data_IF_926348917231
#
_entry.id   IF_926348917231
#
_cell.length_a   1.000
_cell.length_b   1.000
_cell.length_c   1.000
_cell.angle_alpha   90.00
_cell.angle_beta   90.00
_cell.angle_gamma   90.00
#
_symmetry.space_group_name_H-M   'P 1'
#
loop_
_entity.id
_entity.type
_entity.pdbx_description
1 polymer ?
#
# COMPACT_ATOMS: atom_id res chain seq x y z
N UNK A 1 -43.56 -11.50 -44.10
CA UNK A 1 -41.63 -10.90 -44.12
C UNK A 1 -41.71 -9.46 -43.17
N UNK A 2 -42.33 -8.74 -42.82
CA UNK A 2 -41.89 -7.59 -41.92
C UNK A 2 -42.52 -7.73 -40.55
N UNK A 3 -43.20 -8.78 -39.96
CA UNK A 3 -43.50 -9.25 -38.56
C UNK A 3 -41.73 -9.65 -38.43
N UNK A 4 -41.23 -11.04 -39.11
CA UNK A 4 -40.09 -11.88 -39.36
C UNK A 4 -39.01 -10.74 -38.57
N UNK A 5 -38.79 -9.52 -39.63
CA UNK A 5 -37.84 -8.94 -39.37
C UNK A 5 -37.80 -8.12 -38.58
N UNK A 6 -38.79 -7.69 -37.45
CA UNK A 6 -39.71 -7.17 -36.70
C UNK A 6 -38.95 -7.63 -34.89
N UNK A 7 -39.42 -9.34 -34.98
CA UNK A 7 -38.66 -10.25 -34.23
C UNK A 7 -37.47 -10.18 -33.59
N UNK A 8 -36.77 -10.39 -35.00
CA UNK A 8 -35.43 -10.29 -35.38
C UNK A 8 -34.46 -9.58 -34.81
N UNK A 9 -35.34 -7.86 -34.65
CA UNK A 9 -34.58 -7.00 -34.22
C UNK A 9 -34.49 -6.90 -32.96
N UNK A 10 -35.70 -7.14 -32.17
CA UNK A 10 -35.76 -7.20 -30.97
C UNK A 10 -34.64 -7.83 -30.41
N UNK A 11 -34.77 -9.20 -30.66
CA UNK A 11 -33.88 -10.36 -30.08
C UNK A 11 -32.43 -10.14 -30.34
N UNK A 12 -32.25 -9.46 -31.30
CA UNK A 12 -30.70 -8.69 -31.55
C UNK A 12 -30.48 -7.52 -30.83
N UNK A 13 -31.27 -6.41 -30.11
CA UNK A 13 -31.42 -5.71 -29.23
C UNK A 13 -31.29 -6.21 -28.04
N UNK A 14 -32.30 -6.88 -27.47
CA UNK A 14 -32.09 -7.77 -26.20
C UNK A 14 -31.19 -8.59 -25.82
N UNK A 15 -29.85 -8.98 -27.30
CA UNK A 15 -28.86 -9.92 -26.45
C UNK A 15 -27.32 -8.73 -26.34
N UNK A 16 -27.95 -7.02 -27.25
CA UNK A 16 -26.82 -6.23 -26.64
C UNK A 16 -26.70 -5.71 -25.16
N UNK A 17 -27.67 -6.21 -24.74
CA UNK A 17 -28.12 -5.26 -23.28
C UNK A 17 -27.47 -6.42 -22.23
N UNK A 18 -27.58 -7.53 -22.26
CA UNK A 18 -26.65 -8.50 -21.99
C UNK A 18 -25.44 -8.28 -21.91
N UNK A 19 -24.93 -7.42 -22.81
CA UNK A 19 -23.21 -6.91 -22.31
C UNK A 19 -22.89 -5.51 -21.99
N UNK A 20 -23.93 -5.29 -20.95
CA UNK A 20 -23.88 -3.93 -19.81
C UNK A 20 -22.82 -4.92 -19.09
N UNK A 21 -21.70 -4.33 -19.18
CA UNK A 21 -20.11 -4.54 -18.79
C UNK A 21 -20.64 -4.48 -17.26
N UNK A 22 -19.98 -5.80 -16.94
CA UNK A 22 -19.51 -5.92 -15.50
C UNK A 22 -17.66 -5.10 -15.61
N UNK A 23 -18.07 -4.02 -15.01
CA UNK A 23 -17.11 -3.50 -14.78
C UNK A 23 -16.45 -4.47 -14.04
N UNK A 24 -14.93 -5.12 -14.70
CA UNK A 24 -14.36 -5.90 -14.24
C UNK A 24 -13.96 -5.08 -12.77
N UNK A 25 -14.36 -4.93 -11.52
CA UNK A 25 -13.69 -4.58 -10.26
C UNK A 25 -12.31 -4.92 -10.31
N UNK A 26 -11.64 -4.32 -10.66
CA UNK A 26 -9.88 -4.94 -10.25
C UNK A 26 -9.86 -5.13 -8.92
N UNK A 27 -9.38 -6.80 -9.17
CA UNK A 27 -9.15 -7.19 -7.84
C UNK A 27 -7.76 -6.73 -6.80
N UNK A 28 -6.89 -5.96 -7.91
CA UNK A 28 -6.08 -5.73 -7.07
C UNK A 28 -6.24 -4.05 -6.78
N UNK A 29 -4.94 -3.72 -6.09
CA UNK A 29 -5.09 -2.33 -5.73
C UNK A 29 -4.08 -1.49 -5.29
N UNK A 30 -3.42 -0.27 -6.23
CA UNK A 30 -2.20 0.21 -6.09
C UNK A 30 -2.28 1.12 -5.06
N UNK A 31 -1.30 0.65 -4.24
CA UNK A 31 -0.78 1.60 -3.31
C UNK A 31 0.66 1.93 -2.96
N UNK A 32 0.58 3.53 -3.48
CA UNK A 32 1.73 4.54 -3.52
C UNK A 32 2.09 5.11 -2.44
N UNK A 33 3.46 4.62 -1.80
CA UNK A 33 3.94 5.24 -0.45
C UNK A 33 4.99 5.97 -0.94
N UNK A 34 5.03 7.00 -0.05
CA UNK A 34 5.80 7.71 -0.04
C UNK A 34 7.38 7.23 1.38
N UNK A 35 8.54 8.11 1.25
CA UNK A 35 9.67 7.94 2.29
C UNK A 35 9.92 9.38 2.35
N UNK A 36 10.42 9.74 3.82
CA UNK A 36 10.59 10.86 4.18
C UNK A 36 11.60 10.57 5.81
N UNK A 37 12.93 11.37 5.17
CA UNK A 37 13.86 10.98 5.77
C UNK A 37 14.13 12.25 6.57
N UNK A 38 14.98 12.15 7.96
CA UNK A 38 15.56 13.77 8.54
C UNK A 38 16.78 14.03 7.38
N UNK A 39 17.21 15.52 7.21
CA UNK A 39 18.11 16.24 7.01
C UNK A 39 19.42 15.81 7.24
N UNK A 40 19.69 14.88 8.48
CA UNK A 40 20.92 14.39 8.85
C UNK A 40 21.06 13.34 8.14
N UNK A 41 20.17 12.24 8.07
CA UNK A 41 19.84 10.95 7.18
C UNK A 41 20.19 10.75 5.83
N UNK A 42 20.56 10.36 5.34
CA UNK A 42 20.96 9.79 3.32
C UNK A 42 20.38 8.48 3.32
N UNK A 43 18.97 8.68 2.35
CA UNK A 43 18.74 7.06 1.74
C UNK A 43 19.82 6.57 1.12
N UNK A 44 20.53 5.95 0.82
CA UNK A 44 21.60 5.30 0.02
C UNK A 44 21.33 3.70 -0.82
N UNK A 45 19.98 3.10 -1.09
CA UNK A 45 19.83 2.56 -1.58
C UNK A 45 17.94 2.49 -2.23
N UNK A 46 17.23 3.49 -1.78
CA UNK A 46 16.19 3.59 -2.33
C UNK A 46 15.68 4.52 -3.98
N UNK A 47 16.62 3.91 -5.19
CA UNK A 47 16.10 4.84 -6.37
C UNK A 47 14.65 5.30 -6.21
N UNK A 48 13.93 5.54 -5.55
CA UNK A 48 12.61 5.96 -5.42
C UNK A 48 12.02 6.22 -3.94
N UNK A 49 11.70 7.50 -4.12
CA UNK A 49 11.26 8.53 -3.18
C UNK A 49 9.10 7.83 -2.46
N UNK A 50 9.14 6.39 -3.72
CA UNK A 50 7.97 5.87 -3.88
C UNK A 50 8.36 4.56 -3.99
N UNK A 51 7.60 3.49 -2.93
CA UNK A 51 7.06 2.17 -3.08
C UNK A 51 5.83 2.73 -3.65
N UNK A 52 5.66 1.12 -4.19
CA UNK A 52 3.99 1.33 -5.10
C UNK A 52 3.95 -0.69 -4.49
N UNK A 53 2.81 -0.36 -3.69
CA UNK A 53 2.40 -1.76 -3.29
C UNK A 53 1.28 -2.36 -4.14
N UNK A 54 1.00 -3.60 -4.68
CA UNK A 54 0.05 -4.00 -5.63
C UNK A 54 -0.94 -4.92 -4.48
N UNK A 55 -1.87 -5.37 -3.59
CA UNK A 55 -2.47 -6.14 -3.26
C UNK A 55 -3.49 -6.46 -3.75
N UNK A 56 -3.31 -7.68 -3.90
CA UNK A 56 -4.52 -8.89 -4.79
C UNK A 56 -5.33 -9.14 -3.16
N UNK A 57 -6.71 -8.78 -3.58
CA UNK A 57 -7.47 -8.82 -2.13
C UNK A 57 -8.33 -10.64 -2.26
N UNK A 58 -7.64 -11.03 -3.75
CA UNK A 58 -8.07 -12.89 -3.60
C UNK A 58 -6.81 -13.48 -2.83
N UNK A 59 -5.88 -13.04 -3.05
CA UNK A 59 -4.64 -13.70 -2.30
C UNK A 59 -3.60 -12.56 -1.63
N UNK A 60 -3.80 -11.95 -0.73
CA UNK A 60 -3.06 -10.71 -0.53
C UNK A 60 -2.10 -11.17 0.83
N UNK A 61 -0.94 -11.30 -0.22
CA UNK A 61 0.41 -11.33 0.42
C UNK A 61 1.02 -10.18 1.27
N UNK A 62 1.77 -10.86 2.21
CA UNK A 62 2.59 -10.04 2.75
C UNK A 62 3.38 -9.42 1.49
N UNK A 63 3.57 -7.82 1.55
CA UNK A 63 5.07 -6.91 0.88
C UNK A 63 5.77 -6.19 1.64
N UNK A 64 6.77 -7.00 1.86
CA UNK A 64 8.38 -5.92 2.13
C UNK A 64 9.03 -5.48 1.51
N UNK A 65 9.86 -4.12 1.12
CA UNK A 65 10.88 -3.20 0.74
C UNK A 65 11.65 -2.69 1.78
N UNK A 66 13.25 -3.39 0.88
CA UNK A 66 13.92 -3.03 1.96
C UNK A 66 14.33 -1.40 1.40
N UNK A 67 14.74 -0.87 2.56
CA UNK A 67 15.15 0.79 2.28
C UNK A 67 16.29 0.74 3.33
N UNK A 68 17.24 0.86 2.62
CA UNK A 68 18.60 1.26 3.49
C UNK A 68 19.04 3.08 3.64
N UNK A 69 19.40 3.14 4.86
CA UNK A 69 19.17 4.15 5.37
C UNK A 69 20.64 4.17 5.75
N UNK A 70 21.45 5.33 5.72
CA UNK A 70 22.82 5.39 6.07
C UNK A 70 22.24 6.91 6.88
N UNK A 71 23.37 6.68 8.24
CA UNK A 71 22.89 7.42 9.39
C UNK A 71 24.58 8.07 9.71
N UNK A 72 25.02 9.05 9.23
CA UNK A 72 26.61 9.67 10.19
C UNK A 72 26.06 10.09 11.30
N UNK A 73 26.51 9.44 12.23
CA UNK A 73 25.99 9.84 14.27
C UNK A 73 27.26 9.41 14.82
N UNK A 74 27.90 10.55 15.44
CA UNK A 74 29.00 10.32 16.64
C UNK A 74 28.70 10.11 17.77
N UNK A 75 27.02 9.55 18.53
CA UNK A 75 26.34 9.06 19.31
C UNK A 75 25.74 8.39 18.61
N UNK A 76 25.62 6.88 19.94
CA UNK A 76 23.91 5.93 19.35
C UNK A 76 22.84 6.74 19.55
N UNK A 77 22.33 6.00 18.36
CA UNK A 77 20.56 6.33 18.04
C UNK A 77 19.96 5.28 17.87
N UNK A 78 18.36 5.49 17.94
CA UNK A 78 17.66 4.09 17.54
C UNK A 78 16.94 5.22 16.51
N UNK A 79 16.57 4.04 15.95
CA UNK A 79 15.65 4.47 14.43
C UNK A 79 14.28 4.17 14.77
N UNK A 80 13.19 4.94 14.58
CA UNK A 80 11.74 4.44 14.69
C UNK A 80 11.33 4.85 13.37
N UNK A 81 10.04 3.62 13.27
CA UNK A 81 9.57 4.07 12.09
C UNK A 81 8.36 4.12 11.86
N UNK A 82 7.37 5.05 11.74
CA UNK A 82 6.02 5.11 11.32
C UNK A 82 5.35 5.14 10.27
N UNK A 83 4.30 4.37 10.14
CA UNK A 83 3.35 4.33 9.07
C UNK A 83 2.61 5.93 9.01
N UNK A 84 2.94 6.87 8.56
CA UNK A 84 1.59 8.07 8.21
C UNK A 84 0.70 8.01 7.51
N UNK A 85 -0.71 7.30 7.43
CA UNK A 85 -1.94 7.43 6.66
C UNK A 85 -2.28 8.84 6.80
N UNK A 86 -2.21 9.47 5.43
CA UNK A 86 -2.99 10.48 5.23
C UNK A 86 -4.26 10.59 5.16
N UNK A 87 -5.15 11.13 6.39
CA UNK A 87 -6.27 10.21 6.36
C UNK A 87 -7.11 11.62 5.49
N UNK A 88 -6.64 12.86 4.99
CA UNK A 88 -7.24 13.64 4.16
C UNK A 88 -7.44 13.23 3.46
N UNK A 89 -6.94 12.05 2.29
CA UNK A 89 -6.81 11.36 1.33
C UNK A 89 -8.14 9.98 1.29
N UNK A 90 -8.00 9.61 2.46
CA UNK A 90 -9.54 8.79 2.33
C UNK A 90 -11.10 9.17 2.96
N UNK A 91 -11.82 8.97 1.72
CA UNK A 91 -13.16 9.57 2.38
C UNK A 91 -14.15 7.99 2.91
N UNK A 92 -15.01 8.25 3.29
CA UNK A 92 -16.13 7.28 3.18
C UNK A 92 -16.26 5.97 3.08
N UNK A 93 -15.86 5.60 1.46
CA UNK A 93 -15.87 4.28 0.94
C UNK A 93 -14.85 4.05 0.90
N UNK A 94 -13.42 4.76 1.77
CA UNK A 94 -11.85 3.89 1.51
C UNK A 94 -11.87 4.19 2.57
N UNK A 95 -12.31 3.64 3.43
CA UNK A 95 -12.24 3.75 4.89
C UNK A 95 -11.22 2.58 5.17
N UNK A 96 -12.16 1.89 4.66
CA UNK A 96 -11.67 0.10 5.13
C UNK A 96 -9.94 -0.05 4.38
N UNK A 97 -9.93 1.00 3.54
CA UNK A 97 -8.38 0.79 3.54
C UNK A 97 -7.30 1.40 4.11
N UNK A 98 -7.75 2.54 4.90
CA UNK A 98 -7.46 3.10 5.99
C UNK A 98 -6.67 2.44 7.40
N UNK A 99 -7.86 2.06 7.44
CA UNK A 99 -7.94 0.78 8.72
C UNK A 99 -6.73 -0.45 8.44
N UNK A 100 -6.94 -0.88 6.89
CA UNK A 100 -6.03 -2.16 6.76
C UNK A 100 -4.65 -1.52 6.78
N UNK A 101 -4.11 -0.39 6.12
CA UNK A 101 -3.00 -0.02 6.05
C UNK A 101 -2.23 0.27 7.45
N UNK A 102 -3.28 1.12 8.21
CA UNK A 102 -2.81 1.52 9.83
C UNK A 102 -2.29 0.23 10.49
N UNK A 103 -3.47 -0.87 10.71
CA UNK A 103 -3.59 -2.64 11.37
C UNK A 103 -2.34 -3.44 10.69
N UNK A 104 -1.85 -3.08 9.14
CA UNK A 104 -0.78 -3.93 8.92
C UNK A 104 0.56 -4.04 8.95
N UNK A 105 0.59 -2.17 9.01
CA UNK A 105 2.20 -1.97 9.20
C UNK A 105 2.59 -2.81 10.17
N UNK A 106 3.98 -2.77 9.37
CA UNK A 106 5.19 -3.64 9.98
C UNK A 106 6.55 -3.37 9.49
N UNK A 107 7.75 -3.16 10.36
CA UNK A 107 8.81 -3.17 10.28
C UNK A 107 9.89 -3.97 10.51
N UNK A 108 11.48 -3.79 9.87
CA UNK A 108 12.55 -4.64 10.99
C UNK A 108 13.51 -4.00 10.33
N UNK A 109 14.48 -4.19 11.87
CA UNK A 109 16.02 -3.17 11.85
C UNK A 109 16.77 -4.27 11.40
N UNK A 110 17.90 -3.86 10.55
CA UNK A 110 18.72 -5.00 10.24
C UNK A 110 20.09 -3.82 10.58
N UNK A 111 21.07 -4.14 12.08
CA UNK A 111 22.27 -3.22 11.99
C UNK A 111 23.38 -3.63 11.97
N UNK A 112 24.28 -3.07 11.26
CA UNK A 112 25.84 -3.50 10.89
C UNK A 112 26.27 -2.68 12.05
N UNK A 113 26.79 -2.93 12.53
CA UNK A 113 27.90 -1.77 13.88
C UNK A 113 29.14 -1.58 13.63
N UNK A 114 29.31 -0.19 13.33
CA UNK A 114 30.83 0.25 13.09
C UNK A 114 31.16 1.13 13.51
N UNK A 115 32.90 1.10 14.43
CA UNK A 115 33.19 1.43 15.16
C UNK A 115 33.71 2.83 14.69
N UNK A 116 33.31 3.92 13.56
CA UNK A 116 34.00 4.72 12.62
C UNK A 116 33.14 5.72 12.56
N UNK A 117 32.37 5.80 13.98
CA UNK A 117 30.54 6.65 13.74
C UNK A 117 30.30 7.01 12.01
N UNK A 118 30.43 6.36 11.43
CA UNK A 118 29.24 6.21 10.15
C UNK A 118 28.17 4.25 10.13
N UNK A 119 26.78 4.52 10.40
CA UNK A 119 26.30 3.17 10.87
C UNK A 119 25.50 3.57 9.83
N UNK A 120 25.44 2.44 8.91
CA UNK A 120 24.92 1.67 7.89
C UNK A 120 23.19 0.69 8.33
N UNK A 121 22.26 1.49 8.51
CA UNK A 121 21.04 0.49 8.82
C UNK A 121 20.43 -0.33 7.88
N UNK A 122 19.80 -0.95 7.77
CA UNK A 122 18.89 -1.41 7.05
C UNK A 122 17.71 -1.64 7.51
N UNK A 123 16.78 -0.82 6.59
CA UNK A 123 15.38 -0.99 7.34
C UNK A 123 14.33 -1.93 6.19
N UNK A 124 13.85 -2.60 6.62
CA UNK A 124 12.40 -3.37 5.84
C UNK A 124 11.14 -2.62 6.31
N UNK A 125 10.90 -2.53 5.95
CA UNK A 125 9.21 -1.82 5.54
C UNK A 125 8.43 -2.57 4.46
N UNK A 126 7.19 -2.30 5.00
CA UNK A 126 5.98 -3.09 4.23
C UNK A 126 4.52 -3.47 5.01
N UNK A 127 4.23 -3.94 4.78
CA UNK A 127 2.36 -4.56 5.21
C UNK A 127 2.43 -6.06 5.19
N UNK A 128 1.69 -6.29 6.26
CA UNK A 128 1.23 -7.66 6.55
C UNK A 128 -0.14 -7.89 6.36
N UNK A 129 -0.38 -7.80 4.80
CA UNK A 129 -2.26 -7.69 4.32
C UNK A 129 -2.53 -9.03 5.06
N UNK A 130 -1.98 -10.01 4.76
CA UNK A 130 -2.50 -11.59 4.66
C UNK A 130 -3.47 -11.86 6.20
N UNK A 131 -2.08 -11.25 7.47
CA UNK A 131 -2.57 -11.60 8.64
C UNK A 131 -3.89 -10.87 9.19
N UNK A 132 -3.82 -9.43 8.66
CA UNK A 132 -4.92 -8.44 8.78
C UNK A 132 -6.25 -8.94 8.44
N UNK A 133 -6.36 -9.59 6.84
CA UNK A 133 -7.25 -9.33 6.42
C UNK A 133 -8.20 -11.05 6.70
N UNK A 134 -7.24 -12.26 7.39
CA UNK A 134 -7.42 -13.34 7.87
C UNK A 134 -7.90 -13.49 9.07
N UNK A 135 -7.32 -12.32 9.80
CA UNK A 135 -7.99 -11.94 10.94
C UNK A 135 -9.11 -11.17 11.21
N UNK A 136 -9.65 -10.77 9.73
CA UNK A 136 -10.77 -9.61 10.04
C UNK A 136 -11.66 -9.82 8.52
N UNK A 137 -12.40 -10.64 8.41
CA UNK A 137 -12.83 -10.95 6.81
C UNK A 137 -13.79 -10.01 6.51
N UNK A 138 -14.60 -9.10 7.66
CA UNK A 138 -15.88 -8.09 7.32
C UNK A 138 -14.48 -7.03 6.05
N UNK A 139 -13.74 -6.91 6.65
CA UNK A 139 -12.54 -5.86 6.13
C UNK A 139 -12.63 -5.97 4.61
N UNK A 140 -12.24 -7.55 4.62
CA UNK A 140 -11.98 -7.53 3.09
C UNK A 140 -13.69 -7.16 1.93
N UNK A 141 -14.01 -7.25 2.38
CA UNK A 141 -15.74 -7.26 1.73
C UNK A 141 -15.97 -5.82 1.68
N UNK A 142 -15.74 -5.18 2.58
CA UNK A 142 -15.49 -3.70 2.48
C UNK A 142 -14.78 -3.15 1.67
N UNK A 143 -13.31 -3.46 1.68
CA UNK A 143 -12.39 -3.54 0.30
C UNK A 143 -12.77 -3.49 -1.09
N UNK A 144 -13.54 -4.42 -1.51
CA UNK A 144 -14.10 -4.83 -2.50
C UNK A 144 -15.60 -4.27 -2.96
N UNK A 145 -15.90 -3.41 -2.08
CA UNK A 145 -17.04 -2.18 -2.24
C UNK A 145 -16.29 -1.05 -2.73
N UNK A 146 -15.74 -0.95 -2.05
CA UNK A 146 -14.87 0.32 -2.51
C UNK A 146 -13.95 0.73 -3.25
N UNK A 147 -13.43 -0.50 -4.36
CA UNK A 147 -13.15 -0.03 -6.01
C UNK A 147 -11.71 0.20 -5.75
N UNK A 148 -10.78 1.00 -7.13
CA UNK A 148 -9.80 1.10 -7.13
C UNK A 148 -9.12 2.73 -6.43
N UNK A 149 -8.18 1.95 -6.45
CA UNK A 149 -7.52 3.69 -5.10
C UNK A 149 -6.09 4.07 -6.19
N UNK A 150 -6.26 4.89 -6.44
CA UNK A 150 -5.11 5.71 -7.42
C UNK A 150 -4.27 6.77 -6.85
N UNK A 151 -4.57 7.15 -5.57
CA UNK A 151 -4.26 8.36 -4.90
C UNK A 151 -2.80 8.33 -3.98
N UNK A 152 -1.85 9.29 -3.62
CA UNK A 152 -1.18 9.11 -2.35
C UNK A 152 -1.96 8.70 -1.21
N UNK A 153 -1.26 7.16 -0.21
CA UNK A 153 -1.77 6.78 1.18
C UNK A 153 -1.30 7.35 2.13
N UNK A 154 -0.25 7.51 2.04
CA UNK A 154 0.14 7.85 3.54
C UNK A 154 1.90 8.33 2.57
N UNK A 155 2.52 7.98 4.06
CA UNK A 155 4.28 7.97 4.16
C UNK A 155 4.93 7.14 4.87
N UNK A 156 5.88 6.50 5.06
CA UNK A 156 7.11 5.87 5.64
C UNK A 156 8.10 7.02 6.42
N UNK A 157 7.64 7.15 7.71
CA UNK A 157 8.37 8.66 8.78
C UNK A 157 8.92 7.91 8.84
N UNK A 158 10.49 8.35 9.02
CA UNK A 158 11.85 7.83 9.57
C UNK A 158 12.50 8.56 10.31
N UNK A 159 12.18 8.36 11.66
CA UNK A 159 12.90 9.48 13.16
C UNK A 159 14.37 8.79 13.53
N UNK A 160 14.89 9.62 13.54
CA UNK A 160 16.64 9.42 14.81
C UNK A 160 16.47 9.93 15.59
N UNK A 161 16.36 9.31 16.94
CA UNK A 161 16.82 9.55 18.34
C UNK A 161 17.92 9.30 18.94
N UNK A 162 18.72 9.91 19.74
CA UNK A 162 19.63 9.71 20.99
C UNK A 162 18.98 8.15 21.91
N UNK A 163 20.08 7.53 21.81
CA UNK A 163 19.69 6.27 22.26
C UNK A 163 20.24 6.63 23.88
N UNK A 164 19.11 6.10 25.15
CA UNK A 164 19.42 7.15 26.23
C UNK A 164 19.94 5.87 26.98
#
# INVERSE_FOLDING_TARGET
>A
MKKTIFVTLIILFVMNISVISFSQTSDSVNIPVYISVPSYAAIDSVDKERLDYELDLSSPENKNEEVKIKIVANTAFEINVEFDAEESNFNEQNQALFELLNSSYNYSLNSNDSSSGVIEKTVQVGFNFQQVLDSNPEMRELLLESGEYNDKVGNFVFTVSPAV
#
